data_IF_564533849991
#
_entry.id   IF_564533849991
#
_cell.length_a   1.000
_cell.length_b   1.000
_cell.length_c   1.000
_cell.angle_alpha   90.00
_cell.angle_beta   90.00
_cell.angle_gamma   90.00
#
_symmetry.space_group_name_H-M   'P 1'
#
loop_
_entity.id
_entity.type
_entity.pdbx_description
1 polymer ?
#
# COMPACT_ATOMS: atom_id res chain seq x y z
N UNK A 1 18.79 12.14 -16.06
CA UNK A 1 17.15 11.70 -15.67
C UNK A 1 16.74 11.19 -14.25
N UNK A 2 15.86 12.11 -14.18
CA UNK A 2 15.09 11.56 -12.59
C UNK A 2 14.07 10.82 -12.41
N UNK A 3 14.15 9.98 -11.60
CA UNK A 3 13.10 8.62 -11.00
C UNK A 3 11.67 9.19 -11.99
N UNK A 4 11.59 9.95 -11.51
CA UNK A 4 10.33 11.08 -12.29
C UNK A 4 9.71 11.05 -13.19
N UNK A 5 11.29 10.80 -14.37
CA UNK A 5 11.07 11.36 -15.48
C UNK A 5 11.10 9.84 -16.09
N UNK A 6 11.88 8.96 -15.63
CA UNK A 6 11.96 7.38 -16.04
C UNK A 6 10.62 6.97 -15.65
N UNK A 7 9.84 7.18 -14.67
CA UNK A 7 8.39 6.60 -14.77
C UNK A 7 7.49 6.96 -15.62
N UNK A 8 7.65 8.48 -15.87
CA UNK A 8 6.95 9.18 -17.44
C UNK A 8 7.45 8.21 -18.54
N UNK A 9 8.85 8.14 -18.44
CA UNK A 9 8.72 7.35 -19.92
C UNK A 9 8.22 5.61 -20.24
N UNK A 10 8.56 5.07 -18.92
CA UNK A 10 8.06 3.65 -18.67
C UNK A 10 6.14 4.04 -18.77
N UNK A 11 5.71 4.56 -18.46
CA UNK A 11 3.76 4.77 -18.64
C UNK A 11 3.83 5.27 -19.63
N UNK A 12 4.64 6.20 -20.78
CA UNK A 12 4.86 6.91 -22.23
C UNK A 12 4.61 5.43 -23.09
N UNK A 13 5.95 4.72 -22.86
CA UNK A 13 5.85 3.08 -23.56
C UNK A 13 4.25 2.29 -23.83
N UNK A 14 3.81 1.93 -22.11
CA UNK A 14 2.54 1.32 -21.67
C UNK A 14 1.34 2.23 -22.36
N UNK A 15 1.57 3.35 -22.46
CA UNK A 15 0.92 4.61 -23.50
C UNK A 15 0.71 3.70 -25.17
N UNK A 16 1.74 3.82 -25.78
CA UNK A 16 2.46 2.94 -26.67
C UNK A 16 1.47 1.50 -27.71
N UNK A 17 1.33 0.75 -26.21
CA UNK A 17 1.06 -0.36 -26.42
C UNK A 17 -0.11 -0.71 -26.21
N UNK A 18 -0.93 0.47 -26.10
CA UNK A 18 -2.30 0.13 -25.67
C UNK A 18 -3.07 1.21 -26.84
N UNK A 19 -2.43 2.32 -27.50
CA UNK A 19 -2.68 3.50 -27.94
C UNK A 19 -3.59 2.57 -29.37
N UNK A 20 -4.25 3.63 -29.84
CA UNK A 20 -5.01 3.68 -31.07
C UNK A 20 -4.56 4.58 -31.80
N UNK A 21 -3.95 5.12 -32.93
CA UNK A 21 -3.49 6.30 -33.36
C UNK A 21 -4.32 6.69 -34.68
N UNK A 22 -4.54 8.12 -35.49
CA UNK A 22 -4.77 8.44 -36.67
C UNK A 22 -3.48 8.06 -37.18
N UNK A 23 -3.61 8.53 -38.69
CA UNK A 23 -2.31 8.61 -40.21
C UNK A 23 -1.39 10.01 -39.62
N UNK A 24 -1.95 10.62 -38.59
CA UNK A 24 -0.59 12.07 -38.18
C UNK A 24 0.17 11.46 -36.53
N UNK A 25 -0.20 10.18 -36.53
CA UNK A 25 0.27 9.46 -35.05
C UNK A 25 -0.20 10.10 -33.79
N UNK A 26 -1.38 10.61 -34.08
CA UNK A 26 -2.36 10.97 -32.85
C UNK A 26 -2.70 10.13 -32.24
N UNK A 27 -3.10 9.98 -30.57
CA UNK A 27 -4.26 9.23 -30.03
C UNK A 27 -5.45 9.28 -30.26
N UNK A 28 -5.88 8.56 -30.96
CA UNK A 28 -7.71 8.16 -31.24
C UNK A 28 -8.46 7.93 -29.96
N UNK A 29 -9.64 8.00 -29.50
CA UNK A 29 -10.63 7.46 -29.41
C UNK A 29 -11.24 5.90 -29.61
N UNK A 30 -11.40 5.46 -28.87
CA UNK A 30 -11.46 3.48 -29.65
C UNK A 30 -13.29 3.31 -28.60
N UNK A 31 -13.84 2.65 -30.20
CA UNK A 31 -15.13 2.00 -29.04
C UNK A 31 -15.16 0.65 -29.46
N UNK A 32 -15.00 0.05 -28.13
CA UNK A 32 -14.85 -1.37 -28.32
C UNK A 32 -16.29 -1.97 -28.60
N UNK A 33 -16.35 -3.05 -29.07
CA UNK A 33 -17.62 -4.31 -29.25
C UNK A 33 -18.51 -3.98 -28.40
N UNK A 34 -19.75 -4.14 -28.05
CA UNK A 34 -20.67 -4.24 -26.97
C UNK A 34 -20.76 -5.54 -26.47
N UNK A 35 -20.31 -5.59 -25.43
CA UNK A 35 -19.81 -6.92 -24.66
C UNK A 35 -18.58 -7.31 -23.89
N UNK A 36 -17.74 -6.43 -24.25
CA UNK A 36 -16.33 -6.54 -24.46
C UNK A 36 -15.88 -6.22 -22.87
N UNK A 37 -16.84 -6.13 -21.76
CA UNK A 37 -16.41 -5.30 -20.64
C UNK A 37 -15.92 -3.94 -20.24
N UNK A 38 -15.22 -3.45 -21.63
CA UNK A 38 -14.59 -2.21 -21.65
C UNK A 38 -15.72 -0.82 -21.88
N UNK A 39 -16.66 -0.47 -21.57
CA UNK A 39 -17.42 0.54 -21.38
C UNK A 39 -17.98 0.78 -22.86
N UNK A 40 -18.15 2.07 -22.80
CA UNK A 40 -18.79 2.93 -24.45
C UNK A 40 -17.64 2.91 -25.08
N UNK A 41 -15.97 3.46 -24.55
CA UNK A 41 -15.23 3.81 -25.23
C UNK A 41 -13.86 4.49 -24.19
N UNK A 42 -12.55 4.17 -24.93
CA UNK A 42 -11.40 4.11 -24.21
C UNK A 42 -10.12 5.10 -25.26
N UNK A 43 -9.67 5.23 -24.31
CA UNK A 43 -8.32 5.95 -24.96
C UNK A 43 -6.94 5.31 -24.59
N UNK A 44 -5.93 4.74 -25.22
CA UNK A 44 -5.04 3.76 -24.76
C UNK A 44 -4.92 2.97 -23.58
N UNK A 45 -6.30 2.33 -23.92
CA UNK A 45 -6.23 1.38 -22.64
C UNK A 45 -6.96 2.10 -21.67
N UNK A 46 -7.52 3.17 -21.64
CA UNK A 46 -8.02 3.78 -19.84
C UNK A 46 -9.56 4.11 -20.53
N UNK A 47 -10.14 3.03 -20.06
CA UNK A 47 -11.75 2.79 -20.09
C UNK A 47 -12.18 3.82 -19.41
N UNK A 48 -13.80 3.74 -20.09
CA UNK A 48 -14.30 4.68 -19.54
C UNK A 48 -15.48 4.05 -18.61
N UNK A 49 -15.83 2.74 -18.68
CA UNK A 49 -16.53 2.06 -17.36
C UNK A 49 -15.65 2.53 -16.20
N UNK A 50 -14.48 1.77 -16.01
CA UNK A 50 -13.49 2.14 -14.58
C UNK A 50 -12.66 3.32 -14.51
N UNK A 51 -12.43 4.21 -15.23
CA UNK A 51 -11.73 5.21 -15.40
C UNK A 51 -12.75 6.56 -16.03
N UNK A 52 -14.03 6.69 -16.13
CA UNK A 52 -14.79 7.69 -16.34
C UNK A 52 -14.33 9.20 -16.77
N UNK A 53 -13.72 9.64 -16.07
CA UNK A 53 -13.48 10.81 -15.63
C UNK A 53 -12.11 11.33 -16.50
N UNK A 54 -11.35 10.04 -16.66
CA UNK A 54 -9.79 10.08 -17.29
C UNK A 54 -10.10 10.28 -18.75
N UNK A 55 -11.01 8.95 -18.79
CA UNK A 55 -11.78 8.67 -20.19
C UNK A 55 -12.20 9.77 -21.05
N UNK A 56 -13.32 10.33 -20.18
CA UNK A 56 -13.78 11.47 -20.36
C UNK A 56 -12.86 12.99 -21.32
N UNK A 57 -12.14 13.17 -19.95
CA UNK A 57 -11.02 14.16 -20.28
C UNK A 57 -10.26 14.06 -21.54
N UNK A 58 -9.80 12.69 -21.93
CA UNK A 58 -8.77 12.19 -23.00
C UNK A 58 -9.75 12.08 -24.02
N UNK A 59 -10.83 11.86 -24.38
CA UNK A 59 -11.85 12.38 -25.56
C UNK A 59 -12.16 13.70 -25.84
N UNK A 60 -12.31 14.39 -24.62
CA UNK A 60 -12.67 16.24 -24.88
C UNK A 60 -11.43 16.58 -25.41
N UNK A 61 -10.16 15.96 -24.81
CA UNK A 61 -8.59 16.84 -25.24
C UNK A 61 -8.68 16.65 -27.10
N UNK A 62 -8.87 15.39 -27.28
CA UNK A 62 -8.64 14.51 -28.71
C UNK A 62 -9.67 15.49 -29.40
N UNK A 63 -11.04 15.56 -29.03
CA UNK A 63 -11.72 16.38 -30.04
C UNK A 63 -11.97 17.76 -30.02
N UNK A 64 -11.00 18.09 -29.80
CA UNK A 64 -9.94 19.41 -29.31
C UNK A 64 -9.07 19.91 -29.72
N UNK A 65 -8.59 18.46 -30.67
CA UNK A 65 -7.08 18.54 -30.81
C UNK A 65 -5.72 18.77 -30.67
N UNK A 66 -6.31 19.02 -28.70
CA UNK A 66 -5.13 18.96 -28.49
C UNK A 66 -4.47 17.59 -27.55
N UNK A 67 -3.41 17.24 -28.87
CA UNK A 67 -3.25 16.03 -28.46
C UNK A 67 -1.67 15.85 -27.58
N UNK A 68 -1.04 16.50 -27.60
CA UNK A 68 -0.07 16.63 -26.35
C UNK A 68 -0.39 16.84 -25.14
N UNK A 69 -1.66 17.49 -24.81
CA UNK A 69 -2.10 17.43 -24.00
C UNK A 69 -3.13 16.38 -23.62
N UNK A 70 -3.81 14.82 -24.51
CA UNK A 70 -3.70 13.72 -24.23
C UNK A 70 -2.76 12.90 -24.23
N UNK A 71 -1.71 13.24 -24.76
CA UNK A 71 -0.64 12.21 -24.68
C UNK A 71 -0.41 12.43 -22.77
N UNK A 72 -0.40 13.58 -22.69
CA UNK A 72 0.73 13.86 -21.32
C UNK A 72 -0.17 12.78 -20.05
N UNK A 73 -1.38 13.67 -19.75
CA UNK A 73 -2.85 12.94 -18.91
C UNK A 73 -3.07 11.59 -19.26
N UNK A 74 -2.59 10.60 -20.46
CA UNK A 74 -2.77 9.30 -20.41
C UNK A 74 -1.43 8.13 -20.23
N UNK A 75 -0.49 9.00 -20.29
CA UNK A 75 0.97 8.93 -19.29
C UNK A 75 1.22 9.18 -18.03
N UNK A 76 0.51 10.54 -17.73
CA UNK A 76 0.53 10.77 -16.03
C UNK A 76 -0.22 9.57 -15.71
N UNK A 77 -1.17 9.41 -16.13
CA UNK A 77 -2.48 8.48 -15.55
C UNK A 77 -1.97 7.27 -15.30
N UNK A 78 -1.44 6.77 -16.24
CA UNK A 78 -0.58 5.34 -16.19
C UNK A 78 0.66 5.05 -15.54
N UNK A 79 1.26 6.76 -15.35
CA UNK A 79 2.20 6.44 -14.29
C UNK A 79 1.82 6.23 -12.99
N UNK A 80 0.45 6.91 -12.23
CA UNK A 80 0.86 6.53 -11.37
C UNK A 80 -0.49 5.53 -10.82
N UNK A 81 -1.06 4.92 -11.95
CA UNK A 81 -1.99 4.16 -11.56
C UNK A 81 -1.26 2.72 -11.48
N UNK A 82 0.13 2.73 -11.89
CA UNK A 82 1.03 1.37 -12.09
C UNK A 82 1.85 1.78 -10.87
N UNK A 83 2.10 2.53 -10.07
CA UNK A 83 3.25 3.33 -9.37
C UNK A 83 3.38 2.32 -8.15
N UNK A 84 2.40 1.46 -7.86
CA UNK A 84 2.94 0.17 -6.46
C UNK A 84 3.43 -0.72 -7.38
N UNK A 85 4.19 -0.85 -8.46
CA UNK A 85 5.61 -1.45 -9.30
C UNK A 85 6.54 -0.71 -8.26
N UNK A 86 6.92 0.23 -7.97
CA UNK A 86 7.88 0.97 -7.72
C UNK A 86 8.31 0.78 -6.22
N UNK A 87 7.51 0.36 -5.56
CA UNK A 87 7.92 -0.66 -4.29
C UNK A 87 8.45 -1.87 -4.20
N UNK A 88 8.11 -2.56 -4.94
CA UNK A 88 8.58 -3.96 -5.38
C UNK A 88 9.87 -4.57 -5.77
N UNK A 89 10.17 -3.39 -6.66
CA UNK A 89 11.96 -3.84 -7.02
C UNK A 89 12.46 -2.36 -7.68
N UNK A 90 13.39 -2.18 -7.35
CA UNK A 90 14.97 -1.00 -7.78
C UNK A 90 15.55 -0.89 -8.85
N UNK A 91 15.27 -1.95 -9.86
CA UNK A 91 15.71 -2.70 -10.79
C UNK A 91 14.99 -2.01 -11.95
N UNK A 92 14.96 -0.92 -12.47
CA UNK A 92 14.06 0.19 -13.75
C UNK A 92 13.50 -1.10 -14.64
N UNK A 93 14.12 -1.91 -15.39
CA UNK A 93 13.26 -3.21 -15.85
C UNK A 93 12.89 -3.62 -15.43
N UNK A 94 13.16 -4.38 -14.21
CA UNK A 94 11.64 -5.21 -13.74
C UNK A 94 10.77 -4.30 -13.45
N UNK A 95 10.96 -3.03 -12.79
CA UNK A 95 9.77 -2.03 -12.61
C UNK A 95 9.01 -1.63 -14.08
N UNK A 96 9.38 -1.97 -15.08
CA UNK A 96 8.74 -1.42 -15.92
C UNK A 96 7.62 -2.79 -16.75
N UNK A 97 8.40 -3.73 -16.52
CA UNK A 97 7.29 -4.95 -17.36
C UNK A 97 6.45 -5.28 -15.73
N UNK A 98 6.55 -4.76 -14.63
CA UNK A 98 5.63 -5.30 -13.37
C UNK A 98 4.31 -4.26 -13.59
N UNK A 99 4.82 -2.52 -14.10
CA UNK A 99 3.75 -1.63 -14.26
C UNK A 99 2.97 -1.87 -15.67
N UNK A 100 3.72 -2.61 -16.14
CA UNK A 100 2.64 -3.44 -17.94
C UNK A 100 1.98 -4.28 -17.08
N UNK A 101 2.32 -5.27 -16.41
CA UNK A 101 1.57 -6.25 -15.95
C UNK A 101 0.50 -5.51 -15.08
N UNK A 102 0.96 -4.34 -13.82
CA UNK A 102 -0.61 -3.72 -13.03
C UNK A 102 -1.32 -3.42 -14.12
N UNK A 103 -1.20 -2.45 -15.26
CA UNK A 103 -2.11 -1.89 -16.08
C UNK A 103 -3.28 -2.82 -16.32
N UNK A 104 -2.43 -3.95 -17.02
CA UNK A 104 -3.08 -5.04 -17.46
C UNK A 104 -3.93 -5.65 -16.82
N UNK A 105 -3.72 -5.65 -15.55
CA UNK A 105 -4.39 -7.16 -14.72
C UNK A 105 -4.68 -6.63 -13.43
N UNK A 106 -3.97 -5.23 -12.95
CA UNK A 106 -4.26 -4.79 -11.81
C UNK A 106 -3.02 -5.33 -10.55
N UNK A 107 -2.96 -4.60 -9.46
CA UNK A 107 -2.21 -4.61 -8.53
C UNK A 107 -1.83 -6.30 -8.37
N UNK A 108 -3.08 -7.05 -8.00
CA UNK A 108 -3.37 -7.94 -7.27
C UNK A 108 -2.61 -9.22 -8.43
N UNK A 109 -3.26 -8.80 -9.61
CA UNK A 109 -2.90 -10.03 -10.72
C UNK A 109 -1.07 -10.25 -10.91
N UNK A 110 -0.54 -8.65 -11.08
CA UNK A 110 0.68 -8.31 -11.22
C UNK A 110 1.35 -8.90 -10.34
N UNK A 111 0.87 -8.63 -8.86
CA UNK A 111 1.85 -9.46 -7.61
C UNK A 111 1.93 -10.72 -7.76
N UNK A 112 0.71 -11.24 -8.25
CA UNK A 112 0.32 -13.22 -8.59
C UNK A 112 1.27 -13.55 -9.55
N UNK A 113 1.61 -12.98 -10.66
CA UNK A 113 2.67 -12.86 -11.67
C UNK A 113 4.11 -12.90 -10.96
N UNK A 114 4.56 -12.18 -10.34
CA UNK A 114 5.59 -11.84 -9.97
C UNK A 114 5.90 -13.07 -8.49
N UNK A 115 4.94 -13.67 -7.53
CA UNK A 115 4.95 -14.36 -6.68
C UNK A 115 5.38 -15.60 -7.71
N UNK A 116 4.67 -15.98 -8.64
CA UNK A 116 4.97 -17.40 -9.41
C UNK A 116 5.86 -17.43 -9.78
N UNK A 117 6.94 -16.38 -10.60
CA UNK A 117 7.78 -15.80 -11.19
C UNK A 117 8.86 -16.15 -10.89
N UNK A 118 8.88 -16.00 -9.42
CA UNK A 118 10.11 -16.07 -8.12
C UNK A 118 9.99 -17.37 -7.55
N UNK A 119 8.87 -18.41 -7.97
CA UNK A 119 8.61 -19.14 -6.96
C UNK A 119 8.11 -19.46 -5.57
N UNK A 120 7.75 -18.09 -4.90
CA UNK A 120 7.32 -17.87 -3.73
C UNK A 120 5.96 -17.91 -3.39
N UNK A 121 5.21 -17.84 -2.54
CA UNK A 121 3.68 -18.37 -2.05
C UNK A 121 3.26 -16.98 -3.20
N UNK A 122 1.83 -17.58 -3.91
CA UNK A 122 1.53 -16.28 -4.63
C UNK A 122 0.33 -16.41 -3.92
N UNK A 123 0.31 -15.45 -2.62
CA UNK A 123 -1.04 -14.64 -2.44
C UNK A 123 -1.52 -13.33 -2.59
N UNK A 124 -0.59 -12.72 -3.93
CA UNK A 124 -1.16 -11.70 -4.54
C UNK A 124 -0.24 -10.45 -3.52
N UNK A 125 -0.01 -10.50 -2.66
CA UNK A 125 0.79 -9.56 -2.11
C UNK A 125 2.31 -9.26 -1.41
N UNK A 126 3.11 -8.15 -2.57
CA UNK A 126 4.67 -8.22 -2.38
C UNK A 126 4.91 -8.02 -1.16
N UNK A 127 5.02 -8.60 -0.16
CA UNK A 127 6.06 -8.45 0.79
C UNK A 127 7.32 -8.43 0.97
N UNK A 128 7.88 -8.65 1.96
CA UNK A 128 9.41 -8.93 2.52
C UNK A 128 10.04 -9.94 1.27
N UNK A 129 9.05 -11.04 1.79
CA UNK A 129 9.62 -12.28 1.07
C UNK A 129 10.35 -12.85 -0.45
N UNK A 130 8.83 -11.80 -0.78
CA UNK A 130 8.99 -11.36 -2.44
C UNK A 130 9.86 -10.55 -3.07
N UNK A 131 9.95 -9.17 -2.21
CA UNK A 131 10.72 -8.55 -2.53
C UNK A 131 12.29 -8.76 -2.10
N UNK A 132 12.50 -9.53 -1.28
CA UNK A 132 13.74 -10.12 -0.86
C UNK A 132 14.50 -11.16 -2.39
N UNK A 133 13.28 -11.55 -2.32
CA UNK A 133 13.38 -13.27 -3.61
C UNK A 133 13.75 -12.30 -4.97
N UNK A 134 13.08 -11.33 -5.12
CA UNK A 134 13.28 -10.27 -6.19
C UNK A 134 14.76 -9.63 -6.61
N UNK A 135 15.46 -9.33 -5.14
CA UNK A 135 16.30 -8.52 -4.89
C UNK A 135 18.02 -9.95 -5.51
N UNK A 136 17.37 -10.63 -5.45
CA UNK A 136 18.69 -11.91 -5.09
C UNK A 136 18.47 -12.44 -6.52
N UNK A 137 17.50 -12.70 -7.67
CA UNK A 137 17.49 -13.10 -8.94
C UNK A 137 18.35 -12.18 -9.36
N UNK A 138 18.97 -12.55 -10.55
CA UNK A 138 19.49 -11.85 -12.15
C UNK A 138 18.31 -11.12 -12.67
N UNK A 139 18.18 -10.25 -12.90
CA UNK A 139 16.97 -9.32 -13.28
C UNK A 139 16.84 -9.78 -14.89
N UNK A 140 17.68 -10.47 -15.90
CA UNK A 140 17.51 -10.65 -16.88
C UNK A 140 16.69 -12.31 -16.72
N UNK A 141 17.21 -12.67 -15.98
CA UNK A 141 16.60 -14.27 -15.73
C UNK A 141 15.13 -14.06 -15.38
N UNK A 142 15.00 -12.57 -14.23
CA UNK A 142 13.35 -12.94 -13.54
C UNK A 142 12.39 -11.83 -14.90
N UNK A 143 13.21 -11.00 -16.16
CA UNK A 143 12.47 -10.76 -16.91
C UNK A 143 12.29 -12.00 -17.60
N UNK A 144 12.77 -13.07 -17.96
CA UNK A 144 12.53 -14.33 -18.21
C UNK A 144 11.21 -15.18 -17.73
N UNK A 145 11.60 -15.15 -16.59
CA UNK A 145 10.59 -16.01 -15.58
C UNK A 145 9.11 -14.68 -15.30
N UNK A 146 8.76 -13.44 -15.72
CA UNK A 146 7.75 -12.79 -15.36
C UNK A 146 7.04 -12.87 -16.63
N UNK A 147 7.75 -12.94 -17.77
CA UNK A 147 7.11 -13.41 -19.33
C UNK A 147 6.55 -15.13 -19.00
N UNK A 148 7.24 -15.85 -18.79
CA UNK A 148 6.42 -17.22 -18.57
C UNK A 148 5.35 -16.83 -17.53
N UNK A 149 5.53 -16.82 -16.62
CA UNK A 149 5.03 -16.34 -15.05
C UNK A 149 3.45 -16.32 -15.78
N UNK A 150 3.62 -14.74 -16.57
CA UNK A 150 2.11 -14.25 -16.90
C UNK A 150 1.24 -14.56 -17.99
N UNK A 151 2.19 -15.66 -18.53
CA UNK A 151 1.37 -16.27 -19.96
C UNK A 151 0.55 -17.58 -19.01
N UNK A 152 1.17 -18.11 -17.86
CA UNK A 152 0.88 -19.11 -17.29
C UNK A 152 -0.29 -18.29 -16.80
N UNK A 153 -0.46 -17.37 -15.50
CA UNK A 153 -1.52 -16.76 -15.17
C UNK A 153 -2.59 -16.39 -16.08
N UNK A 154 -2.25 -15.90 -17.35
CA UNK A 154 -3.56 -16.46 -18.38
C UNK A 154 -4.01 -17.32 -18.37
N UNK A 155 -3.42 -18.82 -18.71
CA UNK A 155 -4.10 -19.83 -18.84
C UNK A 155 -4.99 -20.18 -18.02
N UNK A 156 -4.34 -20.16 -16.04
CA UNK A 156 -4.85 -20.53 -15.13
C UNK A 156 -5.74 -19.64 -14.74
N UNK A 157 -5.36 -18.56 -14.79
CA UNK A 157 -6.19 -17.43 -13.72
C UNK A 157 -7.29 -16.74 -14.35
N UNK A 158 -7.03 -16.61 -15.48
CA UNK A 158 -7.98 -15.83 -16.32
C UNK A 158 -8.78 -16.76 -17.84
N UNK A 159 -8.33 -18.59 -17.42
CA UNK A 159 -8.74 -19.13 -18.62
C UNK A 159 -8.80 -18.46 -19.85
N UNK A 160 -8.10 -18.22 -20.44
CA UNK A 160 -7.72 -17.71 -21.39
C UNK A 160 -5.95 -18.66 -22.02
N UNK A 161 -6.27 -19.18 -23.37
CA UNK A 161 -5.43 -19.79 -23.59
C UNK A 161 -5.29 -19.67 -25.49
N UNK A 162 -4.40 -20.47 -26.04
CA UNK A 162 -3.85 -20.40 -27.35
C UNK A 162 -5.16 -20.31 -28.49
N UNK A 163 -6.70 -20.84 -27.62
CA UNK A 163 -7.74 -21.00 -29.00
C UNK A 163 -8.93 -19.66 -28.78
N UNK A 164 -8.08 -18.65 -28.13
CA UNK A 164 -8.20 -17.02 -27.49
C UNK A 164 -8.00 -16.44 -28.89
N UNK A 165 -8.80 -15.69 -29.50
CA UNK A 165 -8.66 -15.14 -30.82
C UNK A 165 -7.38 -13.83 -30.48
N UNK A 166 -7.32 -13.07 -29.40
CA UNK A 166 -6.57 -12.62 -28.99
C UNK A 166 -5.32 -13.10 -28.54
N UNK A 167 -5.07 -14.14 -28.77
CA UNK A 167 -4.12 -14.59 -27.64
C UNK A 167 -2.40 -14.57 -28.31
N UNK A 168 -2.18 -14.73 -29.71
CA UNK A 168 -1.07 -14.23 -30.49
C UNK A 168 -1.28 -12.51 -30.40
N UNK A 169 -2.36 -11.78 -30.19
CA UNK A 169 -1.60 -10.42 -29.62
C UNK A 169 -1.14 -10.35 -28.38
N UNK A 170 -1.71 -10.93 -27.01
CA UNK A 170 -1.38 -11.02 -26.12
C UNK A 170 0.31 -11.93 -25.73
N UNK A 171 0.53 -12.64 -26.48
CA UNK A 171 1.53 -13.22 -26.63
C UNK A 171 3.02 -12.05 -26.83
N UNK A 172 2.65 -11.63 -28.06
CA UNK A 172 3.29 -10.42 -28.89
C UNK A 172 3.82 -9.64 -27.86
N UNK A 173 2.83 -9.25 -27.15
CA UNK A 173 3.00 -7.71 -26.41
C UNK A 173 3.86 -8.34 -24.76
N UNK A 174 3.26 -9.31 -24.71
CA UNK A 174 4.07 -9.59 -23.67
C UNK A 174 5.52 -9.88 -24.37
N UNK A 175 6.15 -10.05 -25.17
CA UNK A 175 7.65 -10.14 -25.52
C UNK A 175 8.17 -9.09 -25.67
N UNK A 176 7.47 -8.15 -26.38
CA UNK A 176 7.56 -6.83 -26.44
C UNK A 176 7.92 -6.06 -24.70
N UNK A 177 7.35 -6.64 -24.29
CA UNK A 177 7.38 -6.03 -23.05
C UNK A 177 8.89 -6.29 -22.47
N UNK A 178 8.91 -7.54 -22.78
CA UNK A 178 10.22 -8.02 -22.40
C UNK A 178 11.65 -7.26 -23.28
N UNK A 179 11.48 -6.49 -24.05
CA UNK A 179 12.27 -6.57 -25.15
C UNK A 179 12.75 -4.91 -24.67
N UNK A 180 11.54 -4.37 -24.20
CA UNK A 180 11.14 -2.43 -24.26
C UNK A 180 11.84 -2.57 -22.32
N UNK A 181 11.59 -3.31 -21.20
CA UNK A 181 11.95 -3.80 -20.12
C UNK A 181 13.68 -3.36 -20.22
N UNK A 182 14.32 -4.04 -21.16
CA UNK A 182 16.04 -4.26 -21.37
C UNK A 182 16.26 -2.77 -22.13
N UNK A 183 15.33 -2.20 -22.39
CA UNK A 183 15.96 -0.59 -22.50
C UNK A 183 16.26 0.30 -21.13
N UNK A 184 15.33 0.29 -20.53
CA UNK A 184 15.67 0.36 -19.04
C UNK A 184 16.99 0.10 -18.31
N UNK A 185 17.86 0.74 -17.45
CA UNK A 185 18.53 0.27 -16.75
C UNK A 185 18.27 -1.08 -16.18
N UNK A 186 19.31 -2.45 -16.37
CA UNK A 186 19.17 -3.62 -15.56
C UNK A 186 19.88 -3.89 -14.12
N UNK A 187 20.71 -2.71 -13.74
CA UNK A 187 21.22 -2.39 -12.59
C UNK A 187 20.48 -1.71 -11.54
N UNK A 188 20.55 -2.27 -10.51
CA UNK A 188 19.40 -1.42 -9.45
C UNK A 188 20.08 0.05 -9.63
N UNK A 189 19.03 1.05 -9.76
CA UNK A 189 18.70 2.14 -9.29
C UNK A 189 20.32 3.01 -8.23
N UNK A 190 20.80 3.64 -8.46
CA UNK A 190 22.05 3.78 -7.39
C UNK A 190 21.22 4.49 -6.45
N UNK A 191 21.19 4.20 -5.44
CA UNK A 191 21.45 4.68 -4.26
C UNK A 191 21.80 6.04 -3.87
N UNK A 192 20.19 7.36 -3.56
CA UNK A 192 21.10 8.07 -3.50
C UNK A 192 21.84 8.55 -3.00
N UNK A 193 23.00 9.36 -3.59
CA UNK A 193 24.33 9.42 -3.32
C UNK A 193 24.15 10.78 -2.27
N UNK A 194 24.69 10.31 -0.83
CA UNK A 194 24.31 11.47 0.04
C UNK A 194 25.65 12.61 -0.42
N UNK A 195 25.30 13.69 -0.59
CA UNK A 195 26.38 15.02 -0.24
C UNK A 195 26.92 15.70 -1.62
N UNK A 196 25.61 16.03 -2.75
CA UNK A 196 25.72 16.97 -3.44
C UNK A 196 24.81 18.11 -3.46
N UNK A 197 25.27 19.91 -2.92
CA UNK A 197 24.60 20.38 -2.36
C UNK A 197 23.63 21.28 -3.50
N UNK A 198 22.42 21.18 -3.44
CA UNK A 198 21.26 22.28 -3.91
C UNK A 198 19.71 21.88 -3.11
N UNK A 199 19.85 22.54 -2.24
CA UNK A 199 19.02 23.15 -1.03
C UNK A 199 17.79 21.88 -0.35
N UNK A 200 17.74 22.05 0.96
CA UNK A 200 18.35 21.13 2.22
C UNK A 200 16.99 19.66 2.01
N UNK A 201 18.22 18.60 2.16
CA UNK A 201 17.02 17.17 2.45
C UNK A 201 17.00 17.13 4.00
N UNK A 202 15.92 16.64 4.18
CA UNK A 202 15.74 15.97 5.61
C UNK A 202 16.12 14.77 6.03
N UNK A 203 17.50 14.53 6.65
CA UNK A 203 18.01 13.79 7.06
C UNK A 203 17.10 12.25 7.77
N UNK A 204 18.02 11.47 6.54
CA UNK A 204 17.63 9.77 6.67
C UNK A 204 18.47 9.18 7.64
N UNK A 205 18.03 8.94 8.74
CA UNK A 205 18.37 7.62 10.53
C UNK A 205 18.83 6.61 9.53
N UNK A 206 19.69 6.29 10.00
CA UNK A 206 20.83 4.55 9.78
C UNK A 206 19.68 3.53 10.30
N UNK A 207 19.43 2.17 8.99
CA UNK A 207 19.03 1.16 9.17
C UNK A 207 19.32 0.47 10.47
N UNK A 208 20.14 0.56 11.63
CA UNK A 208 20.79 -0.44 13.00
C UNK A 208 19.90 -0.30 13.54
N UNK A 209 18.76 0.38 13.56
CA UNK A 209 17.72 0.85 14.74
C UNK A 209 16.70 0.03 14.52
N UNK A 210 16.85 -1.32 14.72
CA UNK A 210 15.84 -2.49 14.99
C UNK A 210 15.81 -3.09 16.57
N UNK A 211 14.42 -2.00 17.27
CA UNK A 211 14.79 -2.88 18.32
C UNK A 211 13.51 -3.70 18.11
N UNK A 212 13.94 -5.54 18.07
CA UNK A 212 13.78 -6.47 18.62
C UNK A 212 12.28 -6.68 19.80
N UNK A 213 11.71 -7.39 19.55
CA UNK A 213 10.85 -7.06 20.72
C UNK A 213 11.45 -8.69 21.73
N UNK A 214 12.02 -7.87 22.87
CA UNK A 214 12.48 -8.13 24.26
C UNK A 214 13.30 -7.08 25.02
N UNK A 215 11.93 -7.30 26.10
CA UNK A 215 12.57 -6.62 27.50
C UNK A 215 11.16 -6.43 28.45
N UNK A 216 10.93 -6.97 29.23
CA UNK A 216 9.90 -7.12 30.70
C UNK A 216 11.47 -6.18 31.60
N UNK A 217 10.86 -5.27 31.63
CA UNK A 217 11.46 -4.20 32.73
C UNK A 217 10.90 -3.62 33.38
N UNK A 218 10.97 -3.13 35.12
CA UNK A 218 9.51 -2.65 35.62
C UNK A 218 9.44 -1.41 35.91
N UNK A 219 8.67 -0.94 36.34
CA UNK A 219 8.32 0.26 36.96
C UNK A 219 9.32 1.49 37.32
N UNK A 220 9.23 2.56 36.44
CA UNK A 220 10.34 3.12 37.23
C UNK A 220 9.61 4.53 38.11
N UNK A 221 9.38 4.90 38.88
CA UNK A 221 8.87 5.92 39.87
C UNK A 221 9.80 7.49 38.91
N UNK A 222 9.01 8.66 39.46
CA UNK A 222 9.02 9.95 38.65
C UNK A 222 10.73 10.64 38.27
N UNK A 223 10.83 10.84 36.94
CA UNK A 223 12.11 11.95 37.03
C UNK A 223 11.07 12.93 36.85
N UNK A 224 11.92 14.76 37.71
CA UNK A 224 10.73 15.50 37.05
C UNK A 224 11.05 16.18 36.34
N UNK A 225 10.47 16.00 35.17
CA UNK A 225 10.95 16.80 33.85
C UNK A 225 9.66 17.85 34.07
N UNK A 226 9.84 18.38 33.07
CA UNK A 226 8.62 20.02 32.59
C UNK A 226 7.58 19.61 32.51
N UNK A 227 6.58 18.49 32.92
CA UNK A 227 6.04 17.97 32.16
C UNK A 227 5.22 17.88 30.52
N UNK A 228 5.98 17.82 30.19
CA UNK A 228 5.57 18.49 28.59
C UNK A 228 6.44 16.75 28.21
N UNK A 229 5.85 15.99 27.92
CA UNK A 229 6.66 14.30 26.75
C UNK A 229 7.36 15.10 25.98
N UNK A 230 8.55 13.87 25.69
CA UNK A 230 9.79 14.16 24.45
C UNK A 230 9.37 13.99 23.14
N UNK A 231 9.88 14.93 22.47
CA UNK A 231 8.99 14.34 21.00
C UNK A 231 9.62 12.99 20.36
N UNK A 232 9.59 12.47 19.66
CA UNK A 232 9.78 11.46 18.84
C UNK A 232 10.83 11.42 18.00
N UNK A 233 11.83 10.50 17.34
CA UNK A 233 12.42 10.93 16.45
C UNK A 233 12.16 11.22 15.05
N UNK A 234 11.20 10.98 15.15
CA UNK A 234 10.41 11.45 13.56
C UNK A 234 9.43 12.64 13.37
N UNK A 235 10.04 13.75 12.17
CA UNK A 235 9.44 14.71 12.06
C UNK A 235 7.85 14.18 11.58
N UNK A 236 6.95 15.13 11.71
CA UNK A 236 5.55 15.67 11.47
C UNK A 236 5.57 15.13 9.74
N UNK A 237 4.57 15.34 9.67
CA UNK A 237 4.19 15.42 7.84
C UNK A 237 3.77 16.56 6.96
N UNK A 238 4.44 16.98 6.67
CA UNK A 238 4.09 19.01 7.16
C UNK A 238 3.61 19.39 5.67
N UNK A 239 3.88 19.26 4.31
CA UNK A 239 3.62 19.20 2.70
C UNK A 239 3.04 18.39 2.12
N UNK A 240 1.94 18.91 1.49
CA UNK A 240 1.54 17.80 0.25
C UNK A 240 1.81 16.52 -0.21
N UNK A 241 2.88 16.85 -1.05
CA UNK A 241 3.59 15.68 -1.30
C UNK A 241 4.48 14.66 -0.39
N UNK A 242 4.33 15.06 1.14
CA UNK A 242 4.99 13.70 2.28
C UNK A 242 3.91 13.07 2.44
N UNK A 243 2.73 14.01 2.17
CA UNK A 243 0.92 13.10 2.58
C UNK A 243 0.73 12.06 1.41
N UNK A 244 0.58 12.85 0.24
CA UNK A 244 0.47 12.22 -0.88
C UNK A 244 1.59 10.91 -0.90
N UNK A 245 2.47 10.84 -1.28
CA UNK A 245 3.60 10.23 -1.20
C UNK A 245 3.35 8.65 0.06
N UNK A 246 2.87 8.73 0.66
CA UNK A 246 2.47 7.67 1.94
C UNK A 246 0.66 7.31 1.56
N UNK A 247 0.04 7.98 0.87
CA UNK A 247 -1.66 8.15 1.32
C UNK A 247 -2.65 8.23 -0.12
N UNK A 248 -1.15 8.19 -0.84
CA UNK A 248 -1.84 8.49 -2.17
C UNK A 248 -2.34 10.09 -2.73
N UNK A 249 -2.02 10.27 -3.69
CA UNK A 249 -2.61 12.08 -4.27
C UNK A 249 -4.26 12.08 -4.67
N UNK A 250 -5.10 12.70 -4.17
CA UNK A 250 -5.71 13.32 -5.06
C UNK A 250 -6.26 14.38 -5.71
N UNK A 251 -7.34 14.54 -6.73
CA UNK A 251 -7.54 15.54 -7.10
C UNK A 251 -8.85 16.49 -6.16
N UNK A 252 -8.84 17.79 -5.84
CA UNK A 252 -10.16 18.27 -5.06
C UNK A 252 -10.21 19.57 -6.42
N UNK A 253 -11.55 20.19 -5.73
CA UNK A 253 -12.18 21.61 -5.51
C UNK A 253 -12.46 22.40 -4.79
N UNK A 254 -12.29 23.62 -4.39
CA UNK A 254 -12.63 24.15 -3.23
C UNK A 254 -14.08 24.32 -3.23
N UNK A 255 -14.61 23.88 -1.72
CA UNK A 255 -16.04 23.57 -1.49
C UNK A 255 -16.50 24.39 -0.11
N UNK A 256 -16.15 25.41 -0.07
CA UNK A 256 -16.06 26.40 1.54
C UNK A 256 -17.31 26.23 2.20
N UNK A 257 -17.86 25.98 3.24
CA UNK A 257 -19.00 25.48 3.97
C UNK A 257 -19.07 26.66 5.59
N UNK A 258 -20.07 27.41 5.87
CA UNK A 258 -20.35 28.32 7.21
C UNK A 258 -19.62 26.94 8.54
N UNK A 259 -18.46 27.87 8.58
CA UNK A 259 -17.79 27.45 10.24
C UNK A 259 -16.17 26.72 9.26
N UNK A 260 -16.14 26.43 7.79
CA UNK A 260 -14.78 25.48 7.31
C UNK A 260 -14.90 25.99 6.10
N UNK A 261 -14.31 27.65 6.18
CA UNK A 261 -13.81 28.06 4.88
C UNK A 261 -12.56 27.62 4.28
N UNK A 262 -11.73 26.56 4.71
CA UNK A 262 -10.70 25.44 3.82
C UNK A 262 -11.64 24.12 3.36
N UNK A 263 -12.71 23.63 3.59
CA UNK A 263 -13.81 22.95 3.24
C UNK A 263 -13.20 22.60 1.48
N UNK A 264 -13.03 21.27 0.93
CA UNK A 264 -12.80 21.23 -0.02
C UNK A 264 -13.60 19.73 -0.29
N UNK A 265 -14.00 19.48 -1.77
CA UNK A 265 -14.78 18.49 -2.41
C UNK A 265 -13.77 17.36 -3.11
N UNK A 266 -13.10 16.53 -2.53
CA UNK A 266 -12.31 15.50 -3.27
C UNK A 266 -13.34 14.94 -4.37
N UNK A 267 -12.35 14.80 -5.47
CA UNK A 267 -13.26 14.02 -7.00
C UNK A 267 -12.48 12.88 -7.08
N UNK A 268 -13.12 12.24 -7.41
CA UNK A 268 -12.89 10.78 -8.31
C UNK A 268 -13.47 9.88 -7.21
N UNK A 269 -12.81 8.80 -6.80
CA UNK A 269 -12.95 7.62 -5.83
C UNK A 269 -12.03 7.86 -4.28
N UNK A 270 -11.01 8.71 -4.59
CA UNK A 270 -9.96 8.69 -3.73
C UNK A 270 -10.52 8.00 -2.38
N UNK A 271 -11.75 8.95 -1.51
CA UNK A 271 -12.19 9.20 -0.58
C UNK A 271 -12.78 8.11 -0.18
N UNK A 272 -13.86 7.24 -1.33
CA UNK A 272 -14.52 5.64 -1.28
C UNK A 272 -13.15 4.54 -1.31
N UNK A 273 -12.02 4.62 -2.04
CA UNK A 273 -10.79 3.80 -1.93
C UNK A 273 -10.09 3.66 -0.82
N UNK A 274 -9.85 4.59 0.11
CA UNK A 274 -8.64 4.95 0.97
C UNK A 274 -9.39 5.17 2.42
N UNK A 275 -10.66 5.97 2.49
CA UNK A 275 -11.08 6.05 4.06
C UNK A 275 -12.01 5.29 4.48
N UNK A 276 -11.65 4.64 5.70
CA UNK A 276 -12.83 3.06 5.71
C UNK A 276 -13.09 3.80 7.13
N UNK A 277 -14.34 3.02 7.12
CA UNK A 277 -14.89 3.03 9.23
C UNK A 277 -14.08 2.11 9.66
N UNK A 278 -13.11 2.75 10.91
CA UNK A 278 -12.16 1.87 11.94
C UNK A 278 -13.30 1.76 12.90
N UNK A 279 -13.37 0.45 13.45
CA UNK A 279 -14.18 0.53 14.48
C UNK A 279 -13.26 0.41 15.78
N UNK A 280 -13.27 1.32 16.96
CA UNK A 280 -12.60 1.72 17.39
C UNK A 280 -13.81 1.65 19.43
N UNK A 281 -13.90 0.51 19.84
CA UNK A 281 -14.51 0.39 20.96
C UNK A 281 -14.18 1.25 22.06
N UNK A 282 -12.86 1.02 21.93
CA UNK A 282 -12.37 2.19 22.91
C UNK A 282 -13.36 3.63 23.67
N UNK A 283 -13.59 4.11 22.31
CA UNK A 283 -14.61 5.24 22.39
C UNK A 283 -15.66 5.41 23.13
N UNK A 284 -16.07 4.05 22.83
CA UNK A 284 -17.74 4.18 23.90
C UNK A 284 -17.36 4.04 25.47
N UNK A 285 -16.14 2.92 25.55
CA UNK A 285 -15.59 2.96 27.27
C UNK A 285 -15.89 4.37 27.59
N UNK A 286 -14.48 5.23 27.15
CA UNK A 286 -14.40 6.82 27.29
C UNK A 286 -15.24 7.42 27.66
N UNK A 287 -15.82 7.29 26.16
CA UNK A 287 -17.44 8.90 25.99
C UNK A 287 -18.70 8.40 26.37
N UNK A 288 -18.94 6.95 26.99
CA UNK A 288 -20.22 6.57 26.85
C UNK A 288 -20.83 6.22 25.89
N UNK A 289 -22.57 5.67 25.70
CA UNK A 289 -23.16 5.20 24.21
C UNK A 289 -23.15 6.59 23.54
N UNK A 290 -23.10 7.48 23.70
CA UNK A 290 -23.11 8.50 22.49
C UNK A 290 -21.56 8.85 21.95
N UNK A 291 -20.58 8.33 22.01
CA UNK A 291 -19.31 7.68 21.35
C UNK A 291 -19.31 7.39 19.67
N UNK A 292 -18.96 8.25 18.84
CA UNK A 292 -18.99 7.45 17.81
C UNK A 292 -18.32 6.13 17.86
N UNK A 293 -18.97 5.18 16.91
CA UNK A 293 -18.79 3.37 16.55
C UNK A 293 -17.35 3.48 16.22
N UNK A 294 -17.35 4.41 15.45
CA UNK A 294 -15.60 4.04 14.03
C UNK A 294 -15.41 5.54 13.95
N UNK A 295 -14.51 5.43 13.77
CA UNK A 295 -13.31 7.05 12.96
C UNK A 295 -13.58 6.28 11.71
N UNK A 296 -13.83 7.61 10.78
CA UNK A 296 -13.40 7.51 9.33
C UNK A 296 -11.94 7.96 9.41
N UNK A 297 -11.22 6.83 8.81
CA UNK A 297 -9.58 7.19 9.07
C UNK A 297 -8.76 6.01 7.78
N UNK A 298 -7.87 6.56 7.28
CA UNK A 298 -7.29 6.09 5.94
C UNK A 298 -6.79 4.20 6.30
N UNK A 299 -7.70 3.63 5.12
CA UNK A 299 -6.61 2.05 5.37
C UNK A 299 -5.83 1.95 5.68
N UNK A 300 -4.56 2.25 5.11
CA UNK A 300 -2.94 1.89 5.49
C UNK A 300 -2.85 2.04 6.69
N UNK A 301 -3.53 2.87 7.88
CA UNK A 301 -3.41 3.26 8.98
C UNK A 301 -4.23 2.25 9.87
N UNK A 302 -5.13 1.89 9.03
CA UNK A 302 -6.58 1.34 10.23
C UNK A 302 -6.15 0.20 11.56
N UNK A 303 -5.12 -0.36 10.63
CA UNK A 303 -4.56 -1.51 12.18
C UNK A 303 -3.63 -0.38 13.19
N UNK A 304 -2.73 0.31 12.71
CA UNK A 304 -1.80 1.52 13.49
C UNK A 304 -3.34 1.97 14.59
N UNK A 305 -3.88 2.35 14.20
CA UNK A 305 -5.24 3.34 15.05
C UNK A 305 -5.60 2.68 15.77
N UNK A 306 -6.13 1.14 15.53
CA UNK A 306 -6.51 0.43 17.01
C UNK A 306 -5.62 -0.36 17.63
N UNK A 307 -4.34 -0.12 17.05
CA UNK A 307 -3.25 -0.85 18.18
C UNK A 307 -2.64 0.50 19.08
N UNK A 308 -2.56 2.10 18.47
CA UNK A 308 -2.98 3.06 19.67
C UNK A 308 -3.89 3.22 20.60
N UNK A 309 -5.26 2.91 20.16
CA UNK A 309 -6.81 2.91 20.84
C UNK A 309 -6.19 1.56 22.25
N UNK A 310 -5.73 0.43 21.42
CA UNK A 310 -5.82 -0.68 22.45
C UNK A 310 -4.26 -0.16 23.60
N UNK A 311 -3.50 0.01 23.60
CA UNK A 311 -2.56 -0.04 23.87
C UNK A 311 -2.87 0.74 25.16
N UNK A 312 -3.56 2.52 24.69
CA UNK A 312 -4.02 3.76 25.71
C UNK A 312 -4.73 2.85 26.51
N UNK A 313 -6.01 1.56 26.00
CA UNK A 313 -6.25 1.12 27.26
C UNK A 313 -5.58 0.18 27.73
N UNK A 314 -4.86 -0.03 27.66
CA UNK A 314 -3.93 -1.16 28.56
C UNK A 314 -2.96 -0.49 29.29
N UNK A 315 -2.43 0.71 29.21
CA UNK A 315 -2.25 1.62 29.96
C UNK A 315 -3.24 2.48 30.84
N UNK A 316 -4.57 2.24 30.95
CA UNK A 316 -5.40 2.92 31.61
C UNK A 316 -5.58 4.05 31.46
N UNK A 317 -5.47 4.75 30.15
CA UNK A 317 -5.56 5.92 29.86
C UNK A 317 -6.43 6.85 29.29
N UNK A 318 -7.78 5.94 29.15
CA UNK A 318 -9.07 6.54 28.23
C UNK A 318 -9.39 7.07 29.22
N UNK A 319 -9.51 7.01 30.46
CA UNK A 319 -9.65 8.24 31.53
C UNK A 319 -8.90 9.60 31.01
N UNK A 320 -8.20 9.92 29.99
CA UNK A 320 -7.77 11.44 29.98
C UNK A 320 -8.48 11.45 28.25
N UNK A 321 -9.75 10.83 27.88
CA UNK A 321 -10.30 11.58 27.07
C UNK A 321 -11.48 11.70 27.04
N UNK A 322 -11.97 12.88 26.80
CA UNK A 322 -13.32 13.87 27.06
C UNK A 322 -14.04 13.90 26.42
N UNK A 323 -13.12 13.99 25.06
CA UNK A 323 -13.97 14.23 23.74
C UNK A 323 -13.12 13.68 21.94
N UNK A 324 -14.20 13.58 21.60
CA UNK A 324 -13.37 13.36 20.11
C UNK A 324 -13.60 13.88 18.85
N UNK A 325 -13.16 15.02 18.71
CA UNK A 325 -13.18 16.02 18.09
C UNK A 325 -13.20 16.03 16.22
N UNK A 326 -12.80 14.76 16.01
CA UNK A 326 -13.04 14.69 14.22
C UNK A 326 -12.04 13.81 14.24
N UNK A 327 -11.87 12.81 12.96
CA UNK A 327 -11.26 12.00 12.40
C UNK A 327 -10.80 12.37 10.77
N UNK A 328 -11.22 12.10 9.65
CA UNK A 328 -11.49 12.37 8.46
C UNK A 328 -12.19 13.42 7.91
N UNK A 329 -11.41 14.66 7.54
CA UNK A 329 -12.27 15.96 7.26
C UNK A 329 -11.37 16.65 5.63
N UNK A 330 -12.29 16.64 4.93
CA UNK A 330 -11.58 17.09 3.77
C UNK A 330 -11.64 18.44 3.84
N UNK A 331 -10.45 19.12 4.12
CA UNK A 331 -9.99 20.76 4.01
C UNK A 331 -8.15 20.83 3.96
N UNK A 332 -8.19 22.10 3.38
CA UNK A 332 -6.76 22.29 3.97
C UNK A 332 -6.57 23.03 5.11
N UNK A 333 -5.03 23.04 5.58
CA UNK A 333 -5.16 23.27 6.95
C UNK A 333 -5.21 24.95 6.82
N UNK A 334 -6.03 25.16 8.36
CA UNK A 334 -6.11 26.45 8.65
C UNK A 334 -5.70 27.65 8.23
N UNK A 335 -6.06 28.37 7.62
CA UNK A 335 -5.56 29.83 6.94
C UNK A 335 -4.94 29.47 5.54
N UNK A 336 -4.50 27.93 5.34
CA UNK A 336 -3.98 27.78 3.86
C UNK A 336 -4.95 27.84 2.77
N UNK A 337 -4.33 28.40 1.76
CA UNK A 337 -5.14 28.16 0.30
C UNK A 337 -4.48 26.99 -0.25
N UNK A 338 -3.38 26.18 -0.28
CA UNK A 338 -2.73 25.45 -1.29
C UNK A 338 -2.24 23.81 -0.21
N UNK A 339 -2.22 23.91 1.03
CA UNK A 339 -1.84 23.24 1.53
C UNK A 339 -2.74 21.88 2.89
N UNK A 340 -3.22 20.45 1.85
CA UNK A 340 -4.01 19.88 2.32
C UNK A 340 -3.90 19.53 3.93
N UNK A 341 -4.46 19.45 4.59
CA UNK A 341 -4.67 18.71 5.71
C UNK A 341 -4.41 17.39 6.22
N UNK A 342 -3.87 16.63 7.08
CA UNK A 342 -3.54 15.31 7.38
C UNK A 342 -4.95 14.78 7.61
N UNK A 343 -6.04 15.69 8.62
CA UNK A 343 -7.33 15.22 8.22
C UNK A 343 -7.82 14.81 7.04
N UNK A 344 -7.31 15.72 6.00
CA UNK A 344 -8.08 15.29 4.52
C UNK A 344 -7.29 14.30 4.02
N UNK A 345 -6.34 13.29 4.50
CA UNK A 345 -5.86 12.19 3.97
C UNK A 345 -6.47 10.89 5.26
N UNK A 346 -7.13 11.57 5.92
CA UNK A 346 -7.60 10.14 6.95
C UNK A 346 -6.38 9.97 7.52
N UNK A 347 -5.55 10.66 8.05
CA UNK A 347 -4.32 10.52 9.03
C UNK A 347 -4.20 11.09 10.14
N UNK A 348 -4.96 12.10 10.36
CA UNK A 348 -5.23 12.37 11.60
C UNK A 348 -6.60 12.60 12.88
N UNK A 349 -6.25 12.70 13.44
CA UNK A 349 -7.59 12.54 14.46
C UNK A 349 -7.37 13.56 15.96
N UNK A 350 -8.66 14.31 16.39
CA UNK A 350 -8.53 15.18 17.09
C UNK A 350 -9.21 14.41 18.72
N UNK A 351 -8.86 15.14 19.66
CA UNK A 351 -9.57 14.53 21.41
C UNK A 351 -9.28 16.23 22.32
N UNK A 352 -9.98 16.31 22.71
CA UNK A 352 -9.76 16.91 24.04
C UNK A 352 -9.80 18.44 23.72
N UNK A 353 -10.19 18.80 21.70
CA UNK A 353 -10.25 20.02 21.79
C UNK A 353 -10.68 21.16 22.84
N UNK A 354 -11.43 20.92 23.67
CA UNK A 354 -12.20 22.06 24.29
C UNK A 354 -11.12 22.43 25.31
N UNK A 355 -9.97 21.86 25.47
CA UNK A 355 -8.98 21.99 27.29
C UNK A 355 -7.48 22.25 25.67
N UNK A 356 -7.62 21.81 24.35
CA UNK A 356 -6.72 21.75 24.00
C UNK A 356 -6.54 22.95 22.50
N UNK A 357 -7.10 24.07 22.75
CA UNK A 357 -7.43 24.90 21.53
C UNK A 357 -6.39 25.29 20.61
N UNK A 358 -6.39 25.38 19.65
CA UNK A 358 -5.33 25.75 18.55
C UNK A 358 -4.52 27.08 18.82
N UNK A 359 -3.38 26.81 18.71
CA UNK A 359 -2.50 27.80 18.90
C UNK A 359 -2.06 27.82 20.27
N UNK A 360 -2.61 27.34 21.34
CA UNK A 360 -2.80 27.52 22.33
C UNK A 360 -1.43 27.03 23.00
N UNK A 361 -0.88 27.07 24.29
CA UNK A 361 -0.35 25.72 25.35
C UNK A 361 -0.86 24.41 25.66
N UNK A 362 -1.08 23.86 25.35
CA UNK A 362 -1.61 22.43 25.63
C UNK A 362 -1.34 21.93 27.06
N UNK A 363 -2.71 21.49 27.37
CA UNK A 363 -2.82 21.44 28.93
C UNK A 363 -2.09 20.53 29.89
N UNK A 364 -1.53 20.91 31.22
CA UNK A 364 -0.85 20.26 32.21
C UNK A 364 -1.11 19.06 32.12
N UNK A 365 0.03 18.18 32.70
CA UNK A 365 -0.36 17.04 33.41
C UNK A 365 -1.25 17.24 34.44
N UNK A 366 -2.13 15.98 35.04
CA UNK A 366 -2.78 16.72 35.96
C UNK A 366 -4.10 17.27 35.58
N UNK A 367 -4.06 18.37 34.83
CA UNK A 367 -5.24 19.68 34.24
C UNK A 367 -6.07 18.59 33.27
N UNK A 368 -7.61 18.15 33.84
CA UNK A 368 -8.48 17.95 32.70
C UNK A 368 -8.28 18.38 31.45
N UNK A 369 -8.52 17.50 30.84
CA UNK A 369 -8.10 17.38 29.18
C UNK A 369 -6.94 17.29 28.91
N UNK A 370 -5.76 17.14 29.78
CA UNK A 370 -4.59 16.67 29.11
C UNK A 370 -4.13 15.36 28.60
N UNK A 371 -3.53 15.71 27.28
CA UNK A 371 -3.17 14.77 26.42
C UNK A 371 -2.21 13.83 26.19
N UNK A 372 -1.06 14.54 27.63
CA UNK A 372 0.31 14.67 27.26
C UNK A 372 0.90 13.05 28.03
N UNK A 373 -0.19 12.53 29.01
CA UNK A 373 0.57 10.99 29.42
C UNK A 373 0.13 10.16 27.78
N UNK A 374 -0.83 10.33 26.58
CA UNK A 374 -1.07 9.14 25.99
C UNK A 374 0.01 9.68 24.59
N UNK A 375 0.44 10.72 25.00
CA UNK A 375 2.04 10.97 23.46
C UNK A 375 2.75 9.98 23.58
N UNK A 376 3.71 9.51 24.83
CA UNK A 376 4.72 8.45 24.38
C UNK A 376 4.23 7.32 23.65
N UNK A 377 3.21 6.71 23.88
CA UNK A 377 2.22 5.12 23.16
C UNK A 377 1.59 6.08 21.95
N UNK A 378 1.22 7.44 21.86
CA UNK A 378 1.29 7.78 20.32
C UNK A 378 2.70 7.38 19.13
N UNK A 379 3.54 8.41 19.98
CA UNK A 379 4.63 8.56 19.28
C UNK A 379 5.45 6.49 18.96
N UNK A 380 5.17 5.90 20.18
CA UNK A 380 5.31 4.36 19.66
C UNK A 380 4.59 4.22 18.34
N UNK A 381 3.65 4.31 18.52
CA UNK A 381 2.74 3.75 17.44
C UNK A 381 2.36 4.70 16.28
N UNK A 382 4.04 5.62 15.94
CA UNK A 382 4.17 6.20 14.40
C UNK A 382 3.15 7.33 14.57
N UNK A 383 2.65 7.85 15.52
CA UNK A 383 2.31 9.00 15.58
C UNK A 383 2.34 10.37 16.00
N UNK A 384 2.25 11.44 15.26
CA UNK A 384 3.18 13.11 15.73
C UNK A 384 1.91 13.70 16.83
N UNK A 385 2.74 14.28 17.34
CA UNK A 385 1.61 15.43 18.74
C UNK A 385 1.88 16.53 18.50
N UNK A 386 0.89 17.27 17.86
CA UNK A 386 -0.05 18.66 17.28
C UNK A 386 0.88 19.40 18.40
N UNK A 387 0.93 19.01 19.33
CA UNK A 387 1.60 19.66 20.77
C UNK A 387 3.00 20.16 20.72
N UNK A 388 4.21 19.09 19.53
CA UNK A 388 5.33 19.63 19.39
C UNK A 388 6.01 20.34 18.00
N UNK A 389 4.33 20.83 17.79
CA UNK A 389 4.76 21.80 16.62
C UNK A 389 5.50 23.04 16.98
N UNK A 390 6.51 23.64 16.34
CA UNK A 390 7.05 24.94 16.52
C UNK A 390 6.45 25.92 16.74
N UNK A 391 5.80 26.25 15.65
CA UNK A 391 5.02 27.56 15.28
C UNK A 391 3.23 27.85 15.99
N UNK A 392 2.88 26.84 15.66
CA UNK A 392 1.60 26.78 16.83
C UNK A 392 1.22 25.60 16.98
N UNK A 393 0.60 25.86 18.34
CA UNK A 393 0.60 24.40 18.85
C UNK A 393 -0.78 24.00 18.77
N UNK A 394 -1.11 22.56 18.70
CA UNK A 394 -1.79 21.90 18.28
C UNK A 394 -2.35 20.66 19.13
N UNK A 395 -2.78 21.13 20.41
CA UNK A 395 -2.33 19.92 21.36
C UNK A 395 -3.22 18.65 21.20
N UNK A 396 -4.73 19.27 20.49
CA UNK A 396 -5.83 18.25 20.50
C UNK A 396 -5.67 16.98 19.38
N UNK A 397 -4.04 17.48 18.35
CA UNK A 397 -3.68 16.85 17.29
C UNK A 397 -3.16 15.63 17.47
N UNK A 398 -3.29 14.34 16.90
CA UNK A 398 -2.72 13.77 16.45
C UNK A 398 -2.46 13.11 14.83
N UNK A 399 -1.57 13.39 14.35
CA UNK A 399 -1.52 12.55 12.75
C UNK A 399 -0.47 11.51 12.86
N UNK A 400 -0.35 10.58 12.07
CA UNK A 400 0.30 9.90 11.19
C UNK A 400 1.75 10.42 10.61
N UNK A 401 3.16 10.05 11.23
CA UNK A 401 3.88 10.46 10.88
C UNK A 401 5.12 9.24 10.00
N UNK A 402 4.54 8.39 10.71
CA UNK A 402 5.22 6.98 10.49
C UNK A 402 4.03 5.81 10.28
N UNK A 403 4.14 5.10 8.85
CA UNK A 403 3.40 4.41 8.52
C UNK A 403 4.09 3.06 9.36
N UNK A 404 3.60 2.45 10.25
CA UNK A 404 4.01 1.01 10.52
C UNK A 404 3.80 0.05 9.86
N UNK A 405 4.52 -0.70 9.37
CA UNK A 405 4.21 -2.34 8.53
C UNK A 405 3.48 -3.26 9.46
N UNK A 406 2.35 -3.62 9.32
CA UNK A 406 1.94 -4.72 10.24
C UNK A 406 2.81 -5.57 10.24
N UNK A 407 3.09 -6.44 10.75
CA UNK A 407 3.99 -7.38 11.21
C UNK A 407 2.93 -8.20 11.51
N UNK A 408 2.37 -9.39 10.61
CA UNK A 408 2.01 -10.46 10.42
C UNK A 408 2.30 -11.01 11.64
N UNK A 409 1.87 -11.35 12.73
CA UNK A 409 2.58 -11.48 14.33
C UNK A 409 2.75 -13.43 14.15
N UNK A 410 3.97 -13.43 14.45
CA UNK A 410 4.09 -14.90 14.14
C UNK A 410 3.99 -15.43 15.49
N UNK A 411 2.34 -15.75 14.81
CA UNK A 411 1.51 -17.12 15.44
C UNK A 411 1.87 -18.31 14.42
N UNK A 412 3.11 -18.99 14.48
CA UNK A 412 2.93 -20.33 13.65
C UNK A 412 4.30 -21.10 14.62
N UNK A 413 5.45 -20.68 14.36
CA UNK A 413 6.60 -21.01 14.72
C UNK A 413 6.78 -22.30 16.40
N UNK A 414 5.94 -21.39 17.35
CA UNK A 414 6.65 -22.35 18.55
C UNK A 414 5.35 -23.51 18.59
N UNK A 415 4.06 -24.30 17.96
CA UNK A 415 4.07 -25.29 17.59
C UNK A 415 4.56 -26.11 16.81
N UNK A 416 4.88 -25.70 15.60
CA UNK A 416 6.12 -26.23 14.85
C UNK A 416 7.26 -26.87 15.75
N UNK A 417 8.27 -26.30 16.62
CA UNK A 417 9.02 -26.39 17.25
C UNK A 417 9.12 -27.69 18.35
N UNK A 418 8.05 -28.03 18.79
CA UNK A 418 7.21 -28.62 20.02
C UNK A 418 7.33 -29.89 19.44
N UNK A 419 6.67 -29.78 18.44
CA UNK A 419 5.81 -31.28 17.70
C UNK A 419 7.36 -31.99 16.89
N UNK A 420 8.61 -31.12 16.95
CA UNK A 420 9.60 -31.60 16.34
C UNK A 420 10.77 -32.51 17.49
N UNK A 421 10.70 -31.81 18.46
CA UNK A 421 11.30 -32.27 19.55
C UNK A 421 11.21 -33.52 20.29
N UNK A 422 10.04 -33.87 20.03
CA UNK A 422 9.16 -35.10 21.03
C UNK A 422 9.73 -36.45 19.58
N UNK A 423 9.73 -36.10 18.43
CA UNK A 423 9.78 -36.62 17.25
C UNK A 423 11.05 -37.64 17.25
N UNK A 424 11.95 -37.33 18.15
CA UNK A 424 13.54 -37.57 17.73
C UNK A 424 14.20 -38.46 18.90
N UNK A 425 13.31 -38.95 19.76
CA UNK A 425 13.87 -40.01 20.77
C UNK A 425 13.47 -40.93 20.80
N UNK A 426 13.39 -42.14 20.08
CA UNK A 426 12.91 -42.99 19.53
C UNK A 426 13.22 -43.81 18.39
N UNK A 427 14.26 -43.91 18.25
CA UNK A 427 15.31 -45.36 17.41
C UNK A 427 16.38 -45.68 17.92
N UNK A 428 16.84 -46.64 18.53
CA UNK A 428 17.42 -47.61 18.47
C UNK A 428 17.63 -48.57 19.01
N UNK A 429 17.80 -50.27 18.23
CA UNK A 429 17.56 -51.42 18.73
C UNK A 429 16.25 -52.22 19.38
N UNK A 430 16.26 -53.22 18.58
CA UNK A 430 16.37 -54.81 19.23
C UNK A 430 15.57 -56.04 17.94
N UNK A 431 16.26 -57.28 17.42
CA UNK A 431 15.97 -58.47 17.07
C UNK A 431 14.38 -58.96 16.67
N UNK A 432 15.35 -59.72 15.42
CA UNK A 432 14.37 -60.68 14.62
C UNK A 432 13.93 -62.01 15.84
N UNK A 433 13.33 -63.37 15.36
CA UNK A 433 13.34 -64.15 14.93
C UNK A 433 12.17 -64.78 14.11
N UNK A 434 12.64 -66.26 13.82
CA UNK A 434 12.14 -66.57 12.64
C UNK A 434 10.59 -67.45 12.37
N UNK A 435 9.67 -67.88 11.67
CA UNK A 435 9.25 -69.38 11.75
C UNK A 435 8.37 -69.66 10.62
N UNK A 436 8.63 -70.52 9.79
CA UNK A 436 7.80 -71.50 8.93
C UNK A 436 6.36 -70.67 8.15
N UNK A 437 6.02 -71.51 6.60
CA UNK A 437 4.39 -71.66 6.14
C UNK A 437 3.57 -72.62 6.04
N UNK A 438 2.63 -72.23 5.69
CA UNK A 438 2.41 -73.35 4.58
C UNK A 438 1.22 -72.45 3.66
N UNK A 439 0.87 -73.26 2.97
CA UNK A 439 0.77 -73.39 1.43
C UNK A 439 -0.87 -72.75 0.75
N UNK A 440 -0.73 -73.14 -0.29
CA UNK A 440 -2.08 -72.34 -1.48
C UNK A 440 -3.29 -73.48 -1.47
N UNK A 441 -4.63 -72.69 -1.70
CA UNK A 441 -4.73 -73.50 -3.46
C UNK A 441 -5.23 -72.78 -4.71
N UNK A 442 -4.99 -72.74 -5.21
CA UNK A 442 -5.56 -72.31 -6.67
C UNK A 442 -7.21 -72.54 -7.34
N UNK A 443 -7.39 -71.84 -8.47
CA UNK A 443 -8.83 -71.81 -9.23
C UNK A 443 -9.53 -70.69 -9.23
N UNK A 444 -10.18 -69.87 -10.13
CA UNK A 444 -10.20 -70.18 -11.36
C UNK A 444 -10.63 -69.29 -12.16
N UNK A 445 -10.44 -68.77 -13.50
CA UNK A 445 -10.99 -68.13 -14.30
C UNK A 445 -12.33 -68.47 -15.34
N UNK A 446 -13.14 -67.80 -15.61
CA UNK A 446 -13.95 -68.03 -16.42
C UNK A 446 -13.91 -66.67 -17.98
N UNK A 447 -13.91 -67.13 -18.96
CA UNK A 447 -12.95 -67.20 -20.46
C UNK A 447 -14.00 -65.62 -21.17
N UNK A 448 -13.22 -64.60 -22.02
CA UNK A 448 -13.78 -63.88 -22.74
C UNK A 448 -14.97 -64.30 -23.65
N UNK A 449 -15.47 -63.21 -24.29
CA UNK A 449 -16.48 -63.36 -25.41
C UNK A 449 -16.66 -62.41 -26.23
N UNK A 450 -15.92 -62.74 -27.16
CA UNK A 450 -15.77 -61.61 -28.53
C UNK A 450 -16.71 -61.26 -29.25
N UNK A 451 -16.80 -59.72 -29.87
CA UNK A 451 -17.32 -59.42 -30.98
C UNK A 451 -16.69 -58.18 -31.26
#
# INVERSE_FOLDING_TARGET
MTPSEQRRQMAAEIVDFEARRDAAGHLTVYYPPTGDGGGAYEVAGINARYNRLTAKRLAGLIARQRYDDAERVATDFIARNTDCAAAWTDVPAVEFYLRDCVFSRGARGAALILQRALGVVADGKVGPVTRAAAAVIDPLELLTQLRRAREQYEREVVHRDERSKFWAGLSSRWDKAVTTAKQFSIIPAPAPVPGTPTTPPIVAIDPSSLIGPDATAPAAAPVRSSGFPPRPAFPPLVTNRQREALFGRYDYVRAPQPGNPEAIRILGSWERDNIVEVPIPQLAKALGAKAPAAIRFHRLAARQLQTLWEEWEAAGLLSRIYSFDGGFVARLVRGSRSVLSNHAFGSAFDVNQAFNPFGQRPASNGRRGSVRDLVPIANRNGFYWGGHYQSRKDGMHFEIAVLQRTVATQISLASALASSAAGSMATDQIAAPAVESPSLPAATLPPAASV
#
